data_IF_259491716647
#
_entry.id   IF_259491716647
#
_cell.length_a   1.000
_cell.length_b   1.000
_cell.length_c   1.000
_cell.angle_alpha   90.00
_cell.angle_beta   90.00
_cell.angle_gamma   90.00
#
_symmetry.space_group_name_H-M   'P 1'
#
loop_
_entity.id
_entity.type
_entity.pdbx_description
1 polymer ?
#
# COMPACT_ATOMS: atom_id res chain seq x y z
N UNK A 1 15.89 -13.18 27.91
CA UNK A 1 15.54 -11.77 26.77
C UNK A 1 15.25 -11.99 26.37
N UNK A 2 13.69 -11.22 25.87
CA UNK A 2 12.72 -11.56 25.18
C UNK A 2 13.11 -10.92 23.59
N UNK A 3 12.48 -11.68 22.48
CA UNK A 3 12.64 -10.77 21.76
C UNK A 3 11.55 -9.97 21.14
N UNK A 4 11.46 -8.55 20.65
CA UNK A 4 10.80 -7.52 20.00
C UNK A 4 10.38 -7.72 19.07
N UNK A 5 8.95 -8.63 18.58
CA UNK A 5 8.49 -9.09 17.37
C UNK A 5 9.28 -7.82 16.34
N UNK A 6 9.36 -8.49 14.80
CA UNK A 6 9.76 -7.23 14.02
C UNK A 6 9.02 -6.21 13.51
N UNK A 7 7.36 -5.88 13.84
CA UNK A 7 6.59 -5.47 13.34
C UNK A 7 6.68 -3.93 14.31
N UNK A 8 7.16 -4.04 15.13
CA UNK A 8 7.24 -2.98 16.02
C UNK A 8 7.61 -1.64 15.93
N UNK A 9 9.36 -1.82 15.09
CA UNK A 9 10.46 -0.63 15.23
C UNK A 9 10.36 -0.23 13.55
N UNK A 10 9.83 -1.08 12.78
CA UNK A 10 9.60 -0.82 11.07
C UNK A 10 8.35 0.29 10.93
N UNK A 11 7.17 -0.12 11.92
CA UNK A 11 6.08 0.66 11.52
C UNK A 11 6.70 2.31 12.35
N UNK A 12 7.10 2.14 13.55
CA UNK A 12 7.11 4.14 13.90
C UNK A 12 8.24 4.23 13.33
N UNK A 13 9.05 4.32 12.46
CA UNK A 13 10.06 5.17 11.37
C UNK A 13 9.24 5.49 9.60
N UNK A 14 7.99 4.87 9.43
CA UNK A 14 7.31 5.15 8.06
C UNK A 14 6.45 6.08 8.83
N UNK A 15 5.73 6.26 10.45
CA UNK A 15 5.10 7.38 10.67
C UNK A 15 5.54 8.37 10.74
N UNK A 16 6.81 8.36 10.89
CA UNK A 16 7.37 10.28 11.41
C UNK A 16 7.69 10.80 9.82
N UNK A 17 7.84 9.80 8.76
CA UNK A 17 8.00 10.43 7.34
C UNK A 17 6.83 10.99 6.86
N UNK A 18 5.74 10.24 7.16
CA UNK A 18 4.08 10.57 6.73
C UNK A 18 3.49 11.58 7.50
N UNK A 19 4.24 11.83 8.58
CA UNK A 19 3.66 12.61 9.50
C UNK A 19 3.90 14.19 9.20
N UNK A 20 5.64 14.49 8.33
CA UNK A 20 5.71 14.85 8.16
C UNK A 20 5.15 15.64 6.58
N UNK A 21 5.33 15.07 5.48
CA UNK A 21 4.71 15.43 4.68
C UNK A 21 3.43 15.77 4.62
N UNK A 22 2.48 15.16 5.54
CA UNK A 22 0.78 16.15 5.80
C UNK A 22 1.06 17.47 6.27
N UNK A 23 2.34 17.60 7.18
CA UNK A 23 2.61 18.61 7.62
C UNK A 23 2.03 20.34 6.72
N UNK A 24 2.03 19.95 5.49
CA UNK A 24 2.67 20.83 4.60
C UNK A 24 1.15 21.09 3.80
N UNK A 25 0.36 20.87 3.73
CA UNK A 25 -0.99 20.43 3.25
C UNK A 25 -2.16 20.94 4.30
N UNK A 26 -1.91 21.30 5.40
CA UNK A 26 -2.98 21.29 6.92
C UNK A 26 -2.81 22.60 7.22
N UNK A 27 -2.12 23.49 6.68
CA UNK A 27 -2.10 25.18 6.78
C UNK A 27 -3.13 25.65 5.91
N UNK A 28 -4.08 25.37 5.21
CA UNK A 28 -4.83 26.17 4.41
C UNK A 28 -6.38 26.03 5.05
N UNK A 29 -6.61 25.00 6.27
CA UNK A 29 -8.18 25.27 6.96
C UNK A 29 -7.84 25.40 8.57
N UNK A 30 -7.34 26.65 8.71
CA UNK A 30 -7.62 26.80 9.69
C UNK A 30 -9.60 27.66 10.30
N UNK A 31 -9.83 26.62 10.33
CA UNK A 31 -11.21 27.13 10.54
C UNK A 31 -11.76 27.49 12.72
N UNK A 32 -11.35 28.31 12.62
CA UNK A 32 -11.97 29.35 14.03
C UNK A 32 -12.59 27.60 14.72
N UNK A 33 -11.96 27.42 15.68
CA UNK A 33 -12.81 26.20 17.00
C UNK A 33 -12.19 26.91 18.39
N UNK A 34 -13.79 28.42 18.30
CA UNK A 34 -13.76 28.87 19.75
C UNK A 34 -15.21 28.40 19.71
N UNK A 35 -15.57 28.00 21.23
CA UNK A 35 -16.86 27.50 21.74
C UNK A 35 -17.20 26.08 20.77
N UNK A 36 -16.77 25.21 21.92
CA UNK A 36 -17.69 23.61 21.99
C UNK A 36 -17.88 23.71 23.53
N UNK A 37 -18.96 23.71 24.26
CA UNK A 37 -19.11 23.22 25.21
C UNK A 37 -18.94 21.59 25.99
N UNK A 38 -18.02 21.39 27.08
CA UNK A 38 -17.22 20.39 27.44
C UNK A 38 -18.68 19.19 28.45
N UNK A 39 -19.38 18.86 27.65
CA UNK A 39 -20.52 17.87 28.62
C UNK A 39 -19.71 16.80 28.37
N UNK A 40 -19.38 16.26 29.83
CA UNK A 40 -18.56 15.24 30.57
C UNK A 40 -19.29 13.57 29.65
N UNK A 41 -20.60 13.73 29.54
CA UNK A 41 -21.50 12.38 29.45
C UNK A 41 -22.18 12.27 28.45
N UNK A 42 -21.39 12.93 26.76
CA UNK A 42 -21.77 12.50 25.21
C UNK A 42 -20.56 11.73 24.98
N UNK A 43 -19.92 11.43 25.84
CA UNK A 43 -18.62 10.71 25.27
C UNK A 43 -18.58 9.50 24.69
N UNK A 44 -19.76 8.68 25.37
CA UNK A 44 -19.71 6.97 25.64
C UNK A 44 -20.78 6.54 23.97
N UNK A 45 -21.44 7.04 23.55
CA UNK A 45 -22.19 6.48 22.43
C UNK A 45 -21.75 6.15 21.15
N UNK A 46 -20.38 7.18 20.94
CA UNK A 46 -19.79 7.29 19.40
C UNK A 46 -18.90 6.22 19.30
N UNK A 47 -18.30 5.82 20.45
CA UNK A 47 -16.69 4.88 20.46
C UNK A 47 -17.18 3.28 20.21
N UNK A 48 -18.52 3.05 20.29
CA UNK A 48 -19.27 1.81 20.48
C UNK A 48 -19.79 0.78 18.82
N UNK A 49 -20.40 1.89 18.00
CA UNK A 49 -20.23 1.23 16.69
C UNK A 49 -19.24 0.77 16.28
N UNK A 50 -19.09 -0.48 15.33
CA UNK A 50 -18.49 -1.37 15.19
C UNK A 50 -18.72 -0.97 13.58
N UNK A 51 -17.08 -0.24 13.11
CA UNK A 51 -17.02 0.22 11.81
C UNK A 51 -18.39 -1.45 10.63
N UNK A 52 -18.89 -1.03 10.21
CA UNK A 52 -19.60 -1.94 9.28
C UNK A 52 -18.24 -2.32 8.38
N UNK A 53 -18.46 -3.94 8.33
CA UNK A 53 -17.51 -4.80 7.62
C UNK A 53 -17.95 -4.27 6.23
N UNK A 54 -18.64 -3.99 5.31
CA UNK A 54 -19.52 -3.76 3.93
C UNK A 54 -18.22 -2.44 2.94
N UNK A 55 -18.26 -1.75 3.43
CA UNK A 55 -17.30 -0.81 2.24
C UNK A 55 -16.06 -1.42 2.27
N UNK A 56 -15.61 -2.45 2.98
CA UNK A 56 -14.60 -2.94 2.64
C UNK A 56 -14.76 -4.31 1.90
N UNK A 57 -15.67 -4.85 1.83
CA UNK A 57 -16.31 -5.75 0.79
C UNK A 57 -16.35 -5.45 -0.50
N UNK A 58 -17.00 -4.07 -0.86
CA UNK A 58 -16.96 -3.66 -2.32
C UNK A 58 -15.84 -3.28 -2.58
N UNK A 59 -14.91 -2.87 -1.90
CA UNK A 59 -13.35 -2.96 -2.82
C UNK A 59 -12.72 -4.02 -3.39
N UNK A 60 -12.33 -4.13 -4.59
CA UNK A 60 -11.84 -5.13 -5.39
C UNK A 60 -10.07 -4.97 -5.08
N UNK A 61 -9.56 -6.23 -4.76
CA UNK A 61 -8.50 -6.35 -4.22
C UNK A 61 -7.44 -5.96 -5.74
N UNK A 62 -6.54 -4.90 -5.50
CA UNK A 62 -5.65 -4.82 -6.60
C UNK A 62 -4.85 -6.17 -6.79
N UNK A 63 -4.40 -6.36 -7.84
CA UNK A 63 -3.73 -7.60 -8.43
C UNK A 63 -2.59 -7.35 -8.89
N UNK A 64 -1.33 -8.13 -8.44
CA UNK A 64 -0.04 -7.99 -8.57
C UNK A 64 0.31 -9.36 -9.10
N UNK A 65 1.07 -9.25 -9.53
CA UNK A 65 2.30 -10.14 -9.68
C UNK A 65 4.11 -10.51 -9.48
N UNK A 66 4.52 -11.09 -8.51
CA UNK A 66 5.49 -11.10 -8.17
C UNK A 66 6.55 -12.18 -8.90
N UNK A 67 7.50 -12.03 -9.23
CA UNK A 67 8.48 -12.82 -9.61
C UNK A 67 9.82 -13.15 -8.85
N UNK A 68 9.96 -14.56 -8.50
CA UNK A 68 9.99 -14.62 -6.83
C UNK A 68 11.88 -15.75 -7.16
N UNK A 69 12.66 -15.76 -6.83
CA UNK A 69 13.99 -16.35 -6.69
C UNK A 69 14.29 -16.82 -4.98
N UNK A 70 14.20 -18.37 -4.84
CA UNK A 70 14.18 -19.06 -3.87
C UNK A 70 15.41 -18.71 -3.00
N UNK A 71 16.39 -18.48 -4.01
CA UNK A 71 17.71 -18.40 -3.40
C UNK A 71 18.60 -17.04 -3.23
N UNK A 72 17.99 -16.22 -3.56
CA UNK A 72 18.21 -14.93 -3.60
C UNK A 72 17.69 -14.15 -2.44
N UNK A 73 18.29 -14.18 -1.24
CA UNK A 73 17.72 -13.41 -0.27
C UNK A 73 17.10 -12.43 0.22
N UNK A 74 17.04 -11.31 -1.20
CA UNK A 74 16.34 -10.19 -0.88
C UNK A 74 14.79 -10.31 -1.18
N UNK A 75 14.84 -11.39 -2.57
CA UNK A 75 14.09 -11.73 -2.89
C UNK A 75 12.83 -12.27 -2.01
N UNK A 76 13.48 -13.59 -1.19
CA UNK A 76 12.88 -14.45 0.15
C UNK A 76 12.08 -13.25 0.98
N UNK A 77 13.41 -11.90 1.36
CA UNK A 77 12.73 -11.34 2.40
C UNK A 77 11.83 -9.59 1.88
N UNK A 78 11.52 -9.76 0.95
CA UNK A 78 10.85 -9.02 0.14
C UNK A 78 9.22 -9.92 -0.32
N UNK A 79 9.30 -11.20 -0.42
CA UNK A 79 8.35 -11.55 -0.35
C UNK A 79 7.28 -12.05 1.12
N UNK A 80 8.11 -12.15 1.58
CA UNK A 80 7.94 -12.31 3.73
C UNK A 80 7.07 -11.08 3.78
N UNK A 81 7.46 -9.47 3.46
CA UNK A 81 6.87 -8.57 3.94
C UNK A 81 5.46 -8.66 2.78
N UNK A 82 5.69 -8.92 1.92
CA UNK A 82 4.24 -8.24 1.01
C UNK A 82 3.02 -9.45 1.36
N UNK A 83 3.69 -10.50 1.72
CA UNK A 83 2.36 -11.70 2.36
C UNK A 83 2.11 -10.95 3.86
N UNK A 84 2.89 -10.61 4.47
CA UNK A 84 2.31 -10.16 5.76
C UNK A 84 1.62 -8.92 5.60
N UNK A 85 1.29 -7.71 4.16
CA UNK A 85 0.18 -6.88 3.62
C UNK A 85 -1.02 -7.50 3.32
N UNK A 86 -0.80 -8.42 2.71
CA UNK A 86 -2.07 -9.59 2.38
C UNK A 86 -2.95 -9.91 3.38
N UNK A 87 -2.18 -10.57 4.50
CA UNK A 87 -3.23 -11.21 5.40
C UNK A 87 -2.13 -10.66 7.15
N UNK A 88 -3.09 -9.47 6.96
CA UNK A 88 -3.02 -8.82 8.56
C UNK A 88 -3.19 -9.35 9.48
N UNK A 89 -2.51 -8.92 10.76
CA UNK A 89 -2.64 -9.95 11.79
C UNK A 89 -4.52 -9.41 12.55
N UNK A 90 -5.51 -9.93 13.17
CA UNK A 90 -6.35 -10.47 13.06
C UNK A 90 -7.02 -9.08 14.39
N UNK A 91 -5.78 -8.50 14.80
CA UNK A 91 -5.83 -7.86 15.99
C UNK A 91 -5.86 -5.92 15.55
N UNK A 92 -5.78 -6.08 13.69
CA UNK A 92 -5.67 -4.37 13.30
C UNK A 92 -6.66 -4.38 12.57
N UNK A 93 -7.79 -4.73 12.70
CA UNK A 93 -8.66 -4.65 11.97
C UNK A 93 -9.84 -3.75 12.87
N UNK A 94 -9.78 -3.59 14.26
CA UNK A 94 -10.42 -3.05 14.98
C UNK A 94 -9.82 -0.93 15.15
N UNK A 95 -8.90 -1.06 14.08
CA UNK A 95 -8.28 0.63 14.35
C UNK A 95 -8.35 1.05 12.75
N UNK A 96 -9.21 2.15 12.42
CA UNK A 96 -9.77 2.60 11.14
C UNK A 96 -8.03 2.78 10.57
N UNK A 97 -6.93 3.33 10.77
CA UNK A 97 -5.63 3.26 10.29
C UNK A 97 -5.09 2.32 10.31
N UNK A 98 -5.46 1.02 10.40
CA UNK A 98 -4.40 0.09 10.28
C UNK A 98 -5.07 -0.99 9.63
N UNK A 99 -6.58 -0.86 8.75
CA UNK A 99 -7.23 -1.26 8.51
C UNK A 99 -5.76 -1.91 6.84
N UNK A 100 -5.88 -3.28 6.51
CA UNK A 100 -5.21 -3.43 5.69
C UNK A 100 -5.31 -3.54 4.30
N UNK A 101 -4.70 -3.21 3.22
CA UNK A 101 -4.75 -3.18 1.98
C UNK A 101 -4.83 -4.43 0.96
N UNK A 102 -5.80 -4.43 0.52
CA UNK A 102 -6.86 -5.33 0.00
C UNK A 102 -6.30 -5.54 -1.48
N UNK A 103 -5.26 -6.02 -1.37
CA UNK A 103 -3.71 -6.70 -2.31
C UNK A 103 -4.01 -8.42 -2.92
N UNK A 104 -4.23 -8.70 -4.02
CA UNK A 104 -3.89 -9.90 -4.43
C UNK A 104 -2.50 -10.56 -4.78
N UNK A 105 -1.66 -11.01 -4.73
CA UNK A 105 -0.11 -11.46 -4.91
C UNK A 105 -0.51 -12.95 -5.69
N UNK A 106 0.22 -12.86 -7.09
CA UNK A 106 0.42 -13.70 -7.66
C UNK A 106 2.29 -13.66 -7.05
N UNK A 107 2.23 -15.04 -7.01
CA UNK A 107 3.98 -15.39 -6.88
C UNK A 107 4.23 -16.68 -7.92
N UNK A 108 4.90 -16.17 -8.67
CA UNK A 108 5.86 -17.01 -9.58
C UNK A 108 7.37 -16.64 -9.42
N UNK A 109 7.43 -17.93 -8.82
CA UNK A 109 8.74 -18.68 -9.05
C UNK A 109 9.76 -19.13 -9.77
N UNK A 110 10.03 -18.13 -10.62
CA UNK A 110 10.62 -18.30 -12.12
C UNK A 110 10.61 -16.57 -13.01
N UNK A 111 11.90 -16.97 -13.65
CA UNK A 111 12.33 -15.54 -14.01
C UNK A 111 10.58 -15.44 -15.21
N UNK A 112 10.90 -14.00 -15.58
CA UNK A 112 9.68 -13.31 -16.05
C UNK A 112 10.11 -14.23 -18.10
N UNK A 113 9.06 -14.70 -18.91
CA UNK A 113 9.51 -14.92 -20.18
C UNK A 113 9.58 -14.18 -20.76
N UNK A 114 9.76 -14.28 -22.12
CA UNK A 114 10.38 -13.06 -23.28
C UNK A 114 9.18 -12.01 -23.14
N UNK A 115 7.75 -12.79 -23.47
CA UNK A 115 6.76 -11.98 -23.82
C UNK A 115 6.54 -11.28 -22.55
N UNK A 116 6.98 -11.10 -21.49
CA UNK A 116 6.01 -11.06 -19.89
C UNK A 116 7.33 -9.49 -19.90
N UNK A 117 8.80 -10.13 -20.03
CA UNK A 117 9.33 -8.83 -20.02
C UNK A 117 9.31 -8.11 -21.15
N UNK A 118 9.09 -8.36 -22.44
CA UNK A 118 8.60 -7.52 -23.67
C UNK A 118 7.69 -6.18 -23.13
N UNK A 119 6.40 -7.15 -22.58
CA UNK A 119 5.40 -6.01 -21.27
C UNK A 119 5.69 -5.32 -20.62
N UNK A 120 6.95 -6.07 -19.55
CA UNK A 120 7.53 -4.97 -18.49
C UNK A 120 8.33 -4.06 -18.54
N UNK A 121 8.80 -4.29 -20.08
CA UNK A 121 9.90 -3.02 -20.38
C UNK A 121 9.23 -1.30 -20.14
N UNK A 122 8.28 -1.56 -21.13
CA UNK A 122 7.52 -0.44 -21.28
C UNK A 122 7.13 0.82 -20.10
N UNK A 123 6.96 -0.47 -18.58
CA UNK A 123 6.40 -0.24 -17.19
C UNK A 123 7.37 0.53 -16.98
N UNK A 124 8.49 0.35 -17.15
CA UNK A 124 9.66 1.45 -16.38
C UNK A 124 9.61 3.05 -16.86
N UNK A 125 9.62 3.00 -18.05
CA UNK A 125 9.42 4.49 -18.20
C UNK A 125 8.28 5.83 -18.00
N UNK A 126 7.03 5.00 -17.44
CA UNK A 126 6.59 5.44 -16.88
C UNK A 126 6.76 6.45 -15.40
N UNK A 127 8.00 5.93 -14.77
CA UNK A 127 8.14 5.85 -13.55
C UNK A 127 9.09 7.15 -13.46
N UNK A 128 9.33 8.39 -12.25
CA UNK A 128 10.33 9.44 -12.07
C UNK A 128 11.17 8.95 -11.69
N UNK A 129 12.01 8.60 -12.40
CA UNK A 129 13.45 7.90 -11.99
C UNK A 129 14.50 9.58 -12.97
N UNK A 130 15.91 9.06 -12.02
CA UNK A 130 16.91 9.92 -12.63
C UNK A 130 16.58 10.00 -14.34
N UNK A 131 16.94 11.13 -14.82
CA UNK A 131 16.19 10.83 -16.39
C UNK A 131 17.58 10.61 -17.34
N UNK A 132 16.86 9.11 -17.92
CA UNK A 132 17.66 7.94 -18.68
C UNK A 132 16.48 7.00 -18.99
N UNK A 133 16.07 6.72 -20.31
CA UNK A 133 15.98 5.37 -20.78
C UNK A 133 15.99 4.32 -20.09
N UNK A 134 15.11 3.73 -19.12
CA UNK A 134 14.97 2.63 -18.71
C UNK A 134 15.32 1.69 -19.99
N UNK A 135 16.77 1.12 -20.10
CA UNK A 135 17.33 0.20 -20.60
C UNK A 135 17.03 -1.39 -20.10
N UNK A 136 17.33 -1.94 -20.72
CA UNK A 136 17.49 -3.47 -20.73
C UNK A 136 18.31 -3.96 -19.21
N UNK A 137 19.01 -3.50 -19.17
CA UNK A 137 19.95 -2.95 -18.03
C UNK A 137 19.31 -3.02 -17.01
N UNK A 138 18.62 -2.09 -17.02
CA UNK A 138 17.53 -2.18 -15.25
C UNK A 138 17.03 -3.45 -15.06
N UNK A 139 17.55 -4.87 -15.66
CA UNK A 139 16.79 -6.10 -15.12
C UNK A 139 18.27 -7.09 -14.32
N UNK A 140 19.27 -6.24 -15.14
CA UNK A 140 20.97 -7.19 -14.46
C UNK A 140 21.58 -6.23 -13.79
N UNK A 141 22.18 -6.57 -12.88
CA UNK A 141 23.07 -6.44 -11.90
C UNK A 141 24.44 -5.67 -12.71
N UNK A 142 25.02 -4.71 -12.28
CA UNK A 142 25.83 -3.98 -13.17
C UNK A 142 27.13 -5.16 -13.06
N UNK A 143 27.83 -5.67 -14.33
CA UNK A 143 29.16 -6.54 -14.33
C UNK A 143 29.53 -6.26 -15.65
N UNK A 144 31.19 -6.28 -15.80
CA UNK A 144 31.86 -5.86 -16.77
C UNK A 144 31.40 -7.02 -17.63
N UNK A 145 31.32 -6.62 -18.95
CA UNK A 145 31.21 -7.32 -20.36
C UNK A 145 29.68 -7.98 -20.66
N UNK A 146 28.83 -7.99 -19.75
CA UNK A 146 27.44 -8.43 -19.80
C UNK A 146 26.32 -7.55 -19.83
N UNK A 147 26.15 -6.85 -21.04
CA UNK A 147 25.40 -6.15 -21.56
C UNK A 147 23.90 -6.84 -22.56
N UNK A 148 22.93 -7.34 -22.11
CA UNK A 148 22.20 -7.64 -22.95
C UNK A 148 21.94 -6.54 -23.65
N UNK A 149 21.47 -6.79 -25.13
CA UNK A 149 21.32 -5.99 -26.49
C UNK A 149 19.60 -6.25 -26.59
N UNK A 150 19.35 -7.14 -26.36
CA UNK A 150 17.54 -7.62 -26.58
C UNK A 150 16.96 -8.74 -25.41
N UNK A 151 15.72 -8.76 -25.54
CA UNK A 151 14.98 -8.92 -24.04
C UNK A 151 15.41 -10.42 -24.37
N UNK A 152 15.26 -11.11 -25.64
CA UNK A 152 15.80 -12.65 -25.79
C UNK A 152 17.35 -13.15 -25.17
N UNK A 153 18.60 -12.26 -25.64
CA UNK A 153 19.19 -12.59 -24.23
C UNK A 153 19.40 -12.37 -22.81
N UNK A 154 18.79 -11.36 -22.44
CA UNK A 154 17.71 -11.28 -21.52
C UNK A 154 17.36 -12.22 -20.73
N UNK A 155 16.19 -12.98 -21.38
CA UNK A 155 15.83 -13.91 -21.01
C UNK A 155 17.02 -15.34 -20.98
N UNK A 156 17.65 -15.23 -21.57
CA UNK A 156 18.89 -16.49 -21.94
C UNK A 156 19.55 -15.95 -20.80
N UNK A 157 19.60 -15.25 -20.51
CA UNK A 157 20.93 -14.93 -19.75
C UNK A 157 20.01 -14.76 -18.54
N UNK A 158 19.24 -14.38 -17.85
CA UNK A 158 18.24 -15.25 -16.50
C UNK A 158 17.92 -16.36 -16.48
N UNK A 159 17.63 -17.18 -17.67
CA UNK A 159 17.30 -18.76 -17.29
C UNK A 159 18.74 -19.61 -17.15
N UNK A 160 19.96 -19.13 -17.73
CA UNK A 160 21.25 -19.39 -17.36
C UNK A 160 21.72 -19.30 -16.33
N UNK A 161 21.73 -17.95 -15.58
CA UNK A 161 22.28 -17.31 -14.75
C UNK A 161 21.62 -16.24 -13.89
N UNK A 162 20.40 -16.70 -13.05
CA UNK A 162 19.56 -16.14 -12.58
C UNK A 162 19.72 -15.20 -11.65
N UNK A 163 21.09 -15.56 -11.15
CA UNK A 163 22.01 -14.42 -9.65
C UNK A 163 22.05 -12.92 -10.30
N UNK A 164 22.40 -13.46 -12.01
CA UNK A 164 22.89 -11.86 -12.99
C UNK A 164 21.94 -10.96 -12.58
N UNK A 165 20.15 -11.71 -12.74
CA UNK A 165 19.40 -10.88 -12.60
C UNK A 165 19.03 -9.96 -11.17
N UNK A 166 18.42 -8.53 -11.58
CA UNK A 166 17.90 -7.74 -10.31
C UNK A 166 16.65 -8.25 -9.85
N UNK A 167 16.91 -8.76 -8.05
CA UNK A 167 15.17 -9.59 -8.37
C UNK A 167 15.21 -8.95 -6.57
N UNK A 168 14.12 -8.70 -6.58
CA UNK A 168 12.74 -9.47 -7.22
C UNK A 168 12.06 -8.52 -8.38
N UNK A 169 11.14 -9.18 -9.24
CA UNK A 169 10.39 -8.08 -10.04
C UNK A 169 8.78 -7.97 -9.87
N UNK A 170 8.46 -7.00 -9.35
CA UNK A 170 7.63 -6.94 -8.73
C UNK A 170 5.89 -5.81 -10.26
N UNK A 171 5.37 -6.67 -10.35
CA UNK A 171 4.45 -5.68 -11.33
C UNK A 171 2.71 -5.62 -11.46
N UNK A 172 2.53 -4.75 -11.53
CA UNK A 172 0.89 -4.50 -11.74
C UNK A 172 0.44 -3.98 -13.01
N UNK A 173 -0.37 -5.23 -13.57
CA UNK A 173 -0.34 -5.10 -15.24
C UNK A 173 -1.64 -4.63 -15.28
N UNK A 174 -2.85 -3.99 -14.29
CA UNK A 174 -3.73 -3.18 -14.37
C UNK A 174 -3.41 -1.60 -14.63
N UNK A 175 -2.43 -1.51 -13.69
CA UNK A 175 -1.77 -0.26 -13.67
C UNK A 175 -0.57 0.32 -14.46
N UNK A 176 -0.13 -0.66 -15.21
CA UNK A 176 1.13 -0.47 -16.08
C UNK A 176 2.56 -0.01 -15.01
N UNK A 177 2.38 -0.43 -13.78
CA UNK A 177 3.67 -0.21 -12.95
C UNK A 177 4.33 -1.34 -12.75
N UNK A 178 5.50 -1.36 -12.74
CA UNK A 178 7.03 -2.09 -12.37
C UNK A 178 8.01 -1.53 -11.18
N UNK A 179 8.58 -2.56 -10.31
CA UNK A 179 9.41 -2.02 -9.59
C UNK A 179 10.48 -3.73 -9.86
N UNK A 180 11.44 -3.29 -10.05
CA UNK A 180 12.56 -4.17 -10.07
C UNK A 180 13.72 -3.87 -8.79
N UNK A 181 13.74 -5.04 -7.98
CA UNK A 181 14.68 -4.82 -7.00
C UNK A 181 13.72 -4.30 -5.46
N UNK A 182 14.33 -5.10 -4.30
CA UNK A 182 13.88 -4.97 -3.38
C UNK A 182 13.35 -3.60 -2.43
N UNK A 183 13.37 -2.88 -3.48
CA UNK A 183 13.26 -0.88 -2.56
C UNK A 183 12.18 -0.44 -3.47
N UNK A 184 11.58 -0.84 -4.50
CA UNK A 184 10.89 -0.11 -5.82
C UNK A 184 8.89 -0.70 -5.32
N UNK A 185 9.16 -1.79 -4.37
CA UNK A 185 7.59 -2.22 -4.23
C UNK A 185 7.02 -1.40 -3.59
N UNK A 186 7.34 -0.30 -2.52
CA UNK A 186 6.40 0.60 -1.48
C UNK A 186 6.01 1.33 -2.41
N UNK A 187 6.42 2.35 -3.77
CA UNK A 187 6.34 2.96 -5.02
C UNK A 187 5.18 2.62 -5.40
N UNK A 188 4.73 0.81 -5.60
CA UNK A 188 4.26 -0.02 -6.72
C UNK A 188 2.71 -0.13 -5.57
N UNK A 189 2.65 -0.19 -4.29
CA UNK A 189 1.44 -0.34 -3.26
C UNK A 189 1.06 0.95 -3.10
N UNK A 190 1.50 2.13 -3.27
CA UNK A 190 1.08 3.85 -3.23
C UNK A 190 -0.52 3.55 -3.51
N UNK A 191 -1.09 3.15 -4.99
CA UNK A 191 -2.23 3.08 -5.21
C UNK A 191 -3.45 2.75 -4.68
N UNK A 192 -2.62 1.61 -4.10
CA UNK A 192 -4.41 0.79 -2.86
C UNK A 192 -4.37 1.01 -1.68
N UNK A 193 -2.81 1.95 -1.69
CA UNK A 193 -2.81 3.01 -0.41
C UNK A 193 -3.72 3.75 -0.04
N UNK A 194 -3.94 4.62 -1.47
CA UNK A 194 -4.37 5.64 -1.44
C UNK A 194 -6.41 5.07 -1.74
N UNK A 195 -6.23 4.17 -2.30
CA UNK A 195 -7.92 3.89 -2.76
C UNK A 195 -8.36 3.35 -1.11
N UNK A 196 -7.37 3.02 -0.06
CA UNK A 196 -8.09 2.69 1.20
C UNK A 196 -8.15 3.90 1.79
N UNK A 197 -7.30 4.73 2.09
CA UNK A 197 -8.00 5.90 2.69
C UNK A 197 -8.59 6.70 1.79
N UNK A 198 -9.10 7.21 0.82
CA UNK A 198 -10.37 7.32 0.25
C UNK A 198 -11.85 6.55 0.47
N UNK A 199 -11.68 5.35 0.76
CA UNK A 199 -12.65 4.32 1.18
C UNK A 199 -13.15 4.71 2.59
N UNK A 200 -11.78 4.71 3.36
CA UNK A 200 -12.05 5.25 4.52
C UNK A 200 -12.28 6.46 4.96
N UNK A 201 -12.15 7.45 4.22
CA UNK A 201 -12.49 8.75 4.39
C UNK A 201 -14.17 9.19 3.68
N UNK A 202 -14.41 8.27 2.56
CA UNK A 202 -15.71 7.76 2.18
C UNK A 202 -16.71 7.38 3.17
N UNK A 203 -16.23 6.36 4.05
CA UNK A 203 -17.06 6.20 5.48
C UNK A 203 -17.57 7.09 6.39
N UNK A 204 -16.34 7.59 6.79
CA UNK A 204 -16.27 8.93 7.58
C UNK A 204 -17.28 10.02 7.56
N UNK A 205 -17.51 10.42 5.95
CA UNK A 205 -17.95 11.49 5.83
C UNK A 205 -19.64 10.60 5.63
N UNK A 206 -19.60 9.41 5.14
CA UNK A 206 -21.34 8.94 5.28
C UNK A 206 -21.60 9.00 6.41
N UNK A 207 -21.06 8.25 7.26
CA UNK A 207 -21.74 8.32 8.73
C UNK A 207 -22.11 9.67 9.72
N UNK A 208 -21.21 10.81 9.47
CA UNK A 208 -21.44 12.20 10.21
C UNK A 208 -22.75 12.93 9.41
N UNK A 209 -23.13 12.58 8.04
CA UNK A 209 -24.34 12.97 7.16
C UNK A 209 -25.26 12.18 7.65
N UNK A 210 -25.48 10.68 7.71
CA UNK A 210 -26.22 10.06 8.56
C UNK A 210 -26.78 10.80 9.60
N UNK A 211 -25.84 10.77 10.60
CA UNK A 211 -26.15 11.37 12.11
C UNK A 211 -26.95 12.94 11.89
N UNK A 212 -26.61 13.52 11.16
CA UNK A 212 -27.05 14.89 10.84
C UNK A 212 -28.55 14.68 10.26
N UNK A 213 -28.87 13.58 9.40
CA UNK A 213 -30.11 13.46 8.97
C UNK A 213 -31.16 13.03 9.80
N UNK A 214 -30.32 11.77 10.76
CA UNK A 214 -31.32 11.31 11.90
C UNK A 214 -31.37 12.11 13.16
N UNK A 215 -30.85 13.16 13.47
CA UNK A 215 -30.79 14.46 14.31
C UNK A 215 -31.96 14.99 13.64
N UNK A 216 -32.45 15.13 12.70
CA UNK A 216 -33.20 15.96 11.79
C UNK A 216 -34.59 15.81 11.65
N UNK A 217 -35.02 14.21 11.50
CA UNK A 217 -36.06 13.25 11.60
C UNK A 217 -36.43 12.46 12.81
N UNK A 218 -35.92 12.67 13.99
CA UNK A 218 -36.72 12.41 14.94
C UNK A 218 -36.19 13.33 16.27
N UNK A 219 -37.13 14.22 16.35
CA UNK A 219 -37.03 15.57 17.75
C UNK A 219 -37.37 15.06 19.20
N UNK A 220 -37.56 13.83 19.25
CA UNK A 220 -37.62 13.19 20.56
C UNK A 220 -36.15 13.19 21.20
N UNK A 221 -34.94 12.81 20.46
CA UNK A 221 -33.22 13.23 20.73
C UNK A 221 -32.85 14.44 21.38
N UNK A 222 -33.56 15.76 20.89
CA UNK A 222 -33.38 16.75 21.59
C UNK A 222 -33.80 16.45 22.84
N UNK A 223 -34.58 16.20 23.62
CA UNK A 223 -34.92 15.88 25.13
C UNK A 223 -34.15 15.44 26.03
N UNK A 224 -32.96 14.94 25.52
CA UNK A 224 -31.77 14.44 26.44
C UNK A 224 -30.40 15.03 26.23
N UNK A 225 -30.46 16.41 25.95
CA UNK A 225 -29.33 16.88 25.29
C UNK A 225 -29.99 19.01 26.12
N UNK A 226 -30.51 18.60 26.94
CA UNK A 226 -31.32 19.97 27.64
C UNK A 226 -30.87 19.65 29.27
N UNK A 227 -30.65 18.68 29.88
CA UNK A 227 -30.43 17.85 31.29
C UNK A 227 -28.79 18.02 31.33
#
# INVERSE_FOLDING_TARGET
MSRVPCTLRAAKRTFEYLRQTTSTLSRSYAFSSRNVPRHPRARSLLATMPLTPQIWADIEPTTYTFFHHPDIPLSVRTLKKITCLEKPEENTLYLPWRRPIKIKVVVKKRSPTVEEFTRILPMLYDHPGPVGAPTIHAFVNPMPGLHPTNISMLFDLASRNPELLRWPIFVNWELNLCSIGGMGYKNLLKPAVVRREEAMLRDIWRRKNLTRHWGQENPSFRLFNDY
#
